data_IF_722561958912
#
_entry.id   IF_722561958912
#
_cell.length_a   1.000
_cell.length_b   1.000
_cell.length_c   1.000
_cell.angle_alpha   90.00
_cell.angle_beta   90.00
_cell.angle_gamma   90.00
#
_symmetry.space_group_name_H-M   'P 1'
#
loop_
_entity.id
_entity.type
_entity.pdbx_description
1 polymer ?
#
# COMPACT_ATOMS: atom_id res chain seq x y z
N UNK A 1 -2.22 -4.64 10.55
CA UNK A 1 -0.84 -4.79 9.67
C UNK A 1 -1.61 -3.68 8.17
N UNK A 2 -2.52 -3.84 7.71
CA UNK A 2 -2.96 -2.77 6.52
C UNK A 2 -2.13 -0.99 6.64
N UNK A 3 -2.85 -1.12 8.05
CA UNK A 3 -2.45 0.64 8.58
C UNK A 3 -0.89 0.74 8.68
N UNK A 4 -0.19 -0.26 9.09
CA UNK A 4 1.36 -0.41 8.77
C UNK A 4 1.79 0.08 7.83
N UNK A 5 1.11 -0.10 6.82
CA UNK A 5 1.38 -0.62 5.70
C UNK A 5 1.18 1.14 4.58
N UNK A 6 -0.57 1.48 5.20
CA UNK A 6 -0.77 2.60 4.69
C UNK A 6 0.15 3.92 5.44
N UNK A 7 0.33 3.64 6.63
CA UNK A 7 0.94 4.76 7.39
C UNK A 7 2.76 4.82 7.29
N UNK A 8 3.41 3.65 6.53
CA UNK A 8 4.49 3.63 6.12
C UNK A 8 5.37 5.02 5.92
N UNK A 9 4.88 5.78 5.29
CA UNK A 9 5.69 7.51 5.25
C UNK A 9 5.16 8.58 6.27
N UNK A 10 4.18 7.90 7.22
CA UNK A 10 3.72 8.92 7.78
C UNK A 10 3.83 8.33 9.54
N UNK A 11 3.96 7.19 9.88
CA UNK A 11 4.32 6.35 10.78
C UNK A 11 4.60 7.62 11.96
N UNK A 12 4.04 8.79 12.61
CA UNK A 12 4.64 9.54 13.62
C UNK A 12 5.54 8.34 14.37
N UNK A 13 6.56 9.16 14.70
CA UNK A 13 7.48 8.63 15.69
C UNK A 13 6.95 8.04 16.85
N UNK A 14 5.88 8.32 17.47
CA UNK A 14 5.06 8.65 19.04
C UNK A 14 4.35 7.24 18.89
N UNK A 15 4.20 6.13 17.34
CA UNK A 15 3.52 5.18 17.51
C UNK A 15 4.68 4.14 17.75
N UNK A 16 5.88 4.70 17.27
CA UNK A 16 6.91 3.51 16.85
C UNK A 16 8.13 3.61 18.41
N UNK A 17 7.88 4.92 18.62
CA UNK A 17 9.27 5.75 19.65
C UNK A 17 9.49 4.89 21.58
N UNK A 18 8.11 4.19 21.35
CA UNK A 18 7.53 4.29 23.02
C UNK A 18 7.45 3.06 22.99
N UNK A 19 7.58 1.78 22.46
CA UNK A 19 7.38 0.70 22.24
C UNK A 19 8.70 -0.47 23.30
N UNK A 20 8.21 -0.34 24.60
CA UNK A 20 8.24 -1.55 25.48
C UNK A 20 7.14 -3.03 25.05
N UNK A 21 7.52 -4.07 25.19
CA UNK A 21 6.82 -5.30 25.00
C UNK A 21 5.25 -5.21 25.37
N UNK A 22 5.56 -4.25 26.65
CA UNK A 22 4.41 -3.65 27.77
C UNK A 22 3.14 -3.19 26.58
N UNK A 23 4.29 -2.03 25.99
CA UNK A 23 3.42 -0.61 25.12
C UNK A 23 2.78 -1.47 24.01
N UNK A 24 3.56 -2.91 23.82
CA UNK A 24 2.99 -3.73 21.92
C UNK A 24 1.82 -4.17 22.61
N UNK A 25 1.27 -4.76 24.12
CA UNK A 25 -0.01 -5.15 24.30
C UNK A 25 -0.73 -3.83 24.77
N UNK A 26 -0.45 -2.49 25.18
CA UNK A 26 -1.14 -1.13 25.22
C UNK A 26 -1.25 -0.79 23.58
N UNK A 27 -0.70 -1.07 23.08
CA UNK A 27 -1.06 -0.75 20.87
C UNK A 27 -2.04 -1.67 20.58
N UNK A 28 -2.26 -2.56 21.21
CA UNK A 28 -3.39 -3.25 21.10
C UNK A 28 -4.71 -2.75 21.85
N UNK A 29 -4.10 -1.43 23.02
CA UNK A 29 -4.75 -0.77 23.08
C UNK A 29 -5.59 0.26 22.27
N UNK A 30 -7.01 0.13 22.46
CA UNK A 30 -8.17 0.55 20.99
C UNK A 30 -8.13 1.88 20.85
N UNK A 31 -6.83 3.02 21.95
CA UNK A 31 -6.81 4.27 21.41
C UNK A 31 -5.85 4.84 20.57
N UNK A 32 -4.64 4.06 20.56
CA UNK A 32 -4.07 4.18 19.52
C UNK A 32 -4.37 4.02 18.06
N UNK A 33 -4.64 2.93 18.05
CA UNK A 33 -5.24 2.59 16.61
C UNK A 33 -6.75 2.86 15.93
N UNK A 34 -7.68 3.51 17.03
CA UNK A 34 -8.25 4.67 17.17
C UNK A 34 -8.39 6.36 16.77
N UNK A 35 -7.35 6.99 17.38
CA UNK A 35 -6.35 8.03 16.67
C UNK A 35 -6.11 7.56 15.61
N UNK A 36 -5.07 6.69 15.11
CA UNK A 36 -5.05 6.68 13.41
C UNK A 36 -5.87 6.28 13.15
N UNK A 37 -7.30 5.71 13.02
CA UNK A 37 -8.34 5.19 12.25
C UNK A 37 -9.37 6.74 11.78
N UNK A 38 -9.16 7.24 13.24
CA UNK A 38 -10.03 8.82 13.16
C UNK A 38 -9.37 9.64 12.25
N UNK A 39 -8.02 9.65 11.61
CA UNK A 39 -7.49 10.40 10.40
C UNK A 39 -7.71 9.47 8.63
N UNK A 40 -8.58 8.51 8.90
CA UNK A 40 -8.93 7.59 7.70
C UNK A 40 -10.25 8.11 7.26
N UNK A 41 -10.10 8.91 6.32
CA UNK A 41 -11.38 9.42 5.61
C UNK A 41 -12.23 8.76 4.87
N UNK A 42 -11.62 7.53 4.37
CA UNK A 42 -12.27 6.42 3.47
C UNK A 42 -11.61 5.51 3.74
N UNK A 43 -12.70 4.29 4.65
CA UNK A 43 -11.82 3.07 4.73
C UNK A 43 -12.63 1.77 4.93
N UNK A 44 -12.18 1.22 3.66
CA UNK A 44 -12.67 -0.20 2.83
C UNK A 44 -12.27 -1.35 3.16
N UNK A 45 -11.15 -1.14 4.72
CA UNK A 45 -10.83 -2.65 5.16
C UNK A 45 -11.38 -3.83 5.50
N UNK A 46 -12.76 -3.23 6.07
CA UNK A 46 -13.63 -4.76 6.43
C UNK A 46 -14.02 -5.00 5.20
N UNK A 47 -14.38 -4.16 4.04
CA UNK A 47 -14.76 -4.78 2.81
C UNK A 47 -13.85 -5.59 1.83
N UNK A 48 -12.86 -5.27 2.61
CA UNK A 48 -11.23 -6.11 1.64
C UNK A 48 -11.41 -7.42 2.44
N UNK A 49 -11.12 -7.07 4.04
CA UNK A 49 -11.15 -8.24 4.65
C UNK A 49 -12.27 -9.64 4.60
N UNK A 50 -13.32 -8.70 4.38
CA UNK A 50 -14.20 -10.20 4.16
C UNK A 50 -14.22 -10.70 2.79
N UNK A 51 -13.73 -10.08 1.76
CA UNK A 51 -13.43 -10.32 0.52
C UNK A 51 -12.52 -11.39 0.51
N UNK A 52 -10.94 -11.05 1.09
CA UNK A 52 -9.90 -11.98 1.33
C UNK A 52 -10.43 -12.92 2.28
N UNK A 53 -11.66 -13.18 3.26
CA UNK A 53 -12.08 -14.38 4.04
C UNK A 53 -13.05 -14.96 3.28
N UNK A 54 -13.74 -14.87 2.39
CA UNK A 54 -14.72 -15.72 1.59
C UNK A 54 -13.90 -16.48 0.62
N UNK A 55 -12.41 -16.34 0.27
CA UNK A 55 -12.13 -17.27 -0.82
C UNK A 55 -11.49 -18.74 -0.23
N UNK A 56 -12.25 -19.45 -1.18
CA UNK A 56 -11.27 -20.88 -0.69
C UNK A 56 -10.00 -21.32 -0.43
N UNK A 57 -9.31 -21.57 0.81
CA UNK A 57 -7.68 -21.60 0.21
C UNK A 57 -7.40 -22.74 -0.67
N UNK A 58 -8.22 -22.88 -1.47
CA UNK A 58 -7.28 -23.71 -2.65
C UNK A 58 -7.33 -22.47 -4.06
N UNK A 59 -7.90 -21.98 -3.41
CA UNK A 59 -7.51 -21.04 -4.87
C UNK A 59 -6.51 -20.04 -4.87
N UNK A 60 -5.47 -20.09 -5.80
CA UNK A 60 -4.48 -18.98 -5.95
C UNK A 60 -4.95 -17.78 -5.92
N UNK A 61 -4.10 -17.18 -4.99
CA UNK A 61 -4.57 -15.90 -4.26
C UNK A 61 -3.30 -15.00 -4.65
N UNK A 62 -2.62 -15.01 -5.87
CA UNK A 62 -1.84 -13.85 -5.95
C UNK A 62 -2.03 -12.26 -6.23
N UNK A 63 -1.47 -11.60 -5.18
CA UNK A 63 -1.88 -10.30 -5.06
C UNK A 63 -0.43 -9.50 -5.87
N UNK A 64 -0.65 -8.30 -6.43
CA UNK A 64 0.31 -7.64 -6.81
C UNK A 64 0.11 -6.05 -5.83
N UNK A 65 1.42 -5.87 -5.60
CA UNK A 65 1.96 -4.34 -4.92
C UNK A 65 2.49 -3.19 -5.37
N UNK A 66 1.43 -2.47 -6.17
CA UNK A 66 2.32 -1.21 -6.83
C UNK A 66 2.98 0.12 -5.58
N UNK A 67 4.04 -0.40 -5.57
CA UNK A 67 4.82 0.51 -4.07
C UNK A 67 5.72 2.10 -4.99
N UNK A 68 5.49 2.90 -3.71
CA UNK A 68 5.24 4.20 -3.77
C UNK A 68 7.12 4.36 -2.59
N UNK A 69 7.38 4.46 -1.85
CA UNK A 69 8.19 4.84 -1.64
C UNK A 69 10.05 3.66 -0.75
N UNK A 70 10.85 3.92 -1.09
CA UNK A 70 11.67 3.38 -0.21
C UNK A 70 12.31 3.71 0.96
N UNK A 71 12.60 2.77 1.27
CA UNK A 71 12.91 2.90 2.93
C UNK A 71 12.19 2.17 3.53
N UNK A 72 11.43 3.05 4.46
CA UNK A 72 10.94 2.62 6.14
C UNK A 72 9.02 1.75 5.02
N UNK A 73 8.97 2.44 4.26
CA UNK A 73 7.71 2.14 3.44
C UNK A 73 7.90 0.99 2.99
N UNK A 74 9.00 0.77 2.41
CA UNK A 74 9.13 -0.68 1.30
C UNK A 74 9.42 -1.40 2.77
N UNK A 75 9.89 -1.09 3.74
CA UNK A 75 10.16 -1.94 4.83
C UNK A 75 8.65 -2.52 5.51
N UNK A 76 7.73 -1.77 5.47
CA UNK A 76 6.59 -2.37 5.71
C UNK A 76 5.81 -3.00 5.40
N UNK A 77 6.02 -2.15 3.41
CA UNK A 77 5.43 -3.08 2.91
C UNK A 77 5.55 -4.67 2.34
N UNK A 78 7.07 -4.83 3.06
CA UNK A 78 7.16 -6.78 3.03
C UNK A 78 7.09 -6.80 3.90
N UNK A 79 7.11 -5.99 4.98
CA UNK A 79 6.31 -7.06 6.46
C UNK A 79 4.88 -7.24 6.04
N UNK A 80 3.94 -5.91 5.49
CA UNK A 80 2.54 -6.74 5.04
C UNK A 80 2.58 -7.91 3.97
N UNK A 81 3.64 -7.60 2.67
CA UNK A 81 3.60 -8.79 2.27
C UNK A 81 3.89 -10.61 3.20
N UNK A 82 4.80 -10.64 3.42
CA UNK A 82 4.83 -11.35 4.55
C UNK A 82 3.92 -11.89 5.40
N UNK A 83 3.03 -11.00 6.04
CA UNK A 83 2.03 -11.08 6.66
C UNK A 83 1.11 -11.85 5.87
N UNK A 84 0.33 -11.44 4.66
CA UNK A 84 -0.60 -11.85 3.91
C UNK A 84 -0.27 -13.28 3.48
N UNK A 85 1.30 -13.96 3.57
CA UNK A 85 1.70 -14.68 2.92
C UNK A 85 1.70 -16.22 4.18
N UNK A 86 2.31 -15.45 5.04
CA UNK A 86 2.52 -16.39 6.43
C UNK A 86 0.52 -16.70 7.01
N UNK A 87 -0.40 -15.70 7.14
CA UNK A 87 -1.41 -15.86 7.27
C UNK A 87 -2.38 -16.72 6.48
N UNK A 88 -1.68 -16.70 5.29
CA UNK A 88 -2.40 -17.44 3.97
C UNK A 88 -3.39 -16.74 3.14
N UNK A 89 -3.61 -15.67 3.59
CA UNK A 89 -4.37 -14.49 2.45
C UNK A 89 -3.60 -14.76 1.46
N UNK A 90 -2.31 -14.61 1.16
CA UNK A 90 -2.13 -14.88 -0.17
C UNK A 90 -1.42 -15.94 -0.56
N UNK A 91 -1.55 -16.10 -1.86
CA UNK A 91 -0.65 -17.32 -2.04
C UNK A 91 1.40 -17.06 -2.44
N UNK A 92 1.12 -15.84 -3.31
CA UNK A 92 2.20 -15.15 -3.81
C UNK A 92 1.88 -13.75 -3.96
N UNK A 93 2.84 -12.86 -3.67
CA UNK A 93 2.95 -11.44 -4.08
C UNK A 93 4.23 -11.05 -5.40
N UNK A 94 3.37 -10.12 -6.12
CA UNK A 94 4.26 -9.46 -7.24
C UNK A 94 4.58 -7.71 -6.84
N UNK A 95 5.69 -7.70 -6.88
CA UNK A 95 5.75 -6.34 -5.71
C UNK A 95 6.50 -5.46 -7.49
N UNK A 96 5.50 -4.64 -7.52
CA UNK A 96 6.21 -3.54 -8.98
C UNK A 96 6.83 -2.18 -8.43
N UNK A 97 8.12 -1.96 -8.96
CA UNK A 97 9.07 -1.32 -9.09
C UNK A 97 9.07 0.08 -9.80
N UNK A 98 9.58 0.85 -9.35
CA UNK A 98 10.22 2.02 -10.61
C UNK A 98 11.62 1.67 -11.33
N UNK A 99 11.50 1.81 -13.06
CA UNK A 99 12.96 1.67 -13.20
C UNK A 99 14.12 2.26 -13.22
N UNK A 100 14.00 3.46 -13.06
CA UNK A 100 14.83 4.66 -13.00
C UNK A 100 14.09 5.63 -11.59
N UNK A 101 15.38 6.21 -11.05
CA UNK A 101 14.72 6.83 -9.96
C UNK A 101 13.79 8.40 -10.47
N UNK A 102 12.25 7.70 -9.66
CA UNK A 102 11.17 8.71 -10.01
C UNK A 102 10.93 9.31 -8.69
N UNK A 103 9.95 10.46 -8.76
CA UNK A 103 9.39 11.08 -7.36
C UNK A 103 10.61 11.08 -6.52
N UNK A 104 11.84 11.35 -6.42
CA UNK A 104 12.71 11.38 -5.57
C UNK A 104 12.74 9.65 -4.02
N UNK A 105 11.92 9.34 -3.82
CA UNK A 105 11.81 8.41 -3.13
C UNK A 105 11.31 7.46 -3.62
N UNK A 106 11.17 7.03 -5.14
CA UNK A 106 9.81 5.94 -5.46
C UNK A 106 10.93 4.63 -5.68
N UNK A 107 10.59 3.61 -5.14
CA UNK A 107 11.39 2.10 -4.98
C UNK A 107 12.17 1.92 -6.20
N UNK A 108 13.21 1.89 -6.38
CA UNK A 108 13.96 1.13 -8.09
C UNK A 108 14.40 0.03 -7.06
N UNK A 109 14.95 -0.66 -8.51
CA UNK A 109 15.65 -2.33 -7.96
C UNK A 109 16.84 -2.07 -6.89
N UNK A 110 17.92 -1.09 -6.74
CA UNK A 110 19.16 -0.76 -5.92
C UNK A 110 18.36 -0.72 -4.82
N UNK A 111 17.42 -0.02 -4.16
CA UNK A 111 16.34 0.30 -3.22
C UNK A 111 15.88 -1.02 -2.28
N UNK A 112 15.87 -1.83 -2.27
CA UNK A 112 15.65 -3.08 -2.37
C UNK A 112 16.78 -4.05 -1.37
N UNK A 113 17.85 -3.94 -2.59
CA UNK A 113 19.47 -4.44 -2.16
C UNK A 113 19.56 -3.86 -1.25
N UNK A 114 19.82 -2.49 -1.42
CA UNK A 114 19.99 -1.42 -0.37
C UNK A 114 19.38 -2.01 0.93
N UNK A 115 18.22 -1.55 0.90
CA UNK A 115 17.26 -1.91 1.99
C UNK A 115 17.80 -3.42 3.18
N UNK A 116 17.84 -4.65 2.36
CA UNK A 116 18.47 -5.84 2.85
C UNK A 116 19.90 -5.57 3.65
N UNK A 117 20.73 -4.89 3.19
CA UNK A 117 21.97 -4.55 3.07
C UNK A 117 21.84 -3.85 4.68
N UNK A 118 21.19 -3.10 4.53
CA UNK A 118 20.87 -2.09 5.75
C UNK A 118 20.10 -3.00 6.94
N UNK A 119 19.48 -3.61 6.91
CA UNK A 119 18.90 -3.86 8.05
C UNK A 119 20.03 -5.54 8.31
N UNK A 120 20.61 -6.08 7.45
CA UNK A 120 21.71 -7.04 7.92
C UNK A 120 22.48 -6.03 8.55
N UNK A 121 23.04 -5.08 8.83
CA UNK A 121 24.39 -4.07 9.07
C UNK A 121 24.04 -3.71 10.54
N UNK A 122 25.17 -4.41 11.36
CA UNK A 122 25.05 -4.36 12.64
C UNK A 122 25.89 -2.96 13.24
N UNK A 123 26.47 -2.11 12.04
CA UNK A 123 26.62 -0.97 12.00
C UNK A 123 25.38 0.32 12.35
N UNK A 124 24.47 -0.25 11.13
CA UNK A 124 22.99 0.51 11.28
C UNK A 124 22.41 -0.35 12.54
N UNK A 125 22.40 -1.21 12.88
CA UNK A 125 21.31 -1.71 13.51
C UNK A 125 22.13 -2.84 14.73
N UNK A 126 22.21 -1.63 15.74
CA UNK A 126 22.77 -2.94 16.62
C UNK A 126 22.16 -3.32 17.64
N UNK A 127 21.51 -3.31 18.23
CA UNK A 127 20.25 -4.11 18.79
C UNK A 127 19.31 -4.96 17.33
N UNK A 128 19.49 -5.72 17.06
CA UNK A 128 19.24 -6.63 16.07
C UNK A 128 18.71 -8.13 16.54
N UNK A 129 18.61 -8.28 17.15
CA UNK A 129 17.24 -9.92 17.69
C UNK A 129 16.15 -9.60 16.68
N UNK A 130 15.56 -9.04 16.64
CA UNK A 130 13.82 -9.07 15.62
C UNK A 130 14.51 -9.00 14.66
N UNK A 131 15.75 -8.51 14.03
CA UNK A 131 15.93 -8.33 12.46
C UNK A 131 16.42 -9.46 12.52
N UNK A 132 17.59 -10.78 12.85
CA UNK A 132 18.00 -11.43 12.75
C UNK A 132 16.77 -12.67 12.50
N UNK A 133 15.60 -12.47 13.08
CA UNK A 133 14.88 -13.26 13.17
C UNK A 133 13.79 -13.28 11.23
N UNK A 134 13.73 -11.65 11.36
CA UNK A 134 12.71 -11.22 10.52
C UNK A 134 13.56 -11.58 8.67
N UNK A 135 14.34 -10.87 8.82
CA UNK A 135 15.55 -11.08 7.40
C UNK A 135 15.21 -12.16 6.79
N UNK A 136 15.88 -12.81 7.60
CA UNK A 136 15.52 -14.33 6.92
C UNK A 136 14.61 -15.05 6.19
N UNK A 137 13.32 -14.85 6.69
CA UNK A 137 12.12 -15.33 6.70
C UNK A 137 12.15 -14.54 5.12
N UNK A 138 12.19 -12.88 5.48
CA UNK A 138 11.71 -12.59 3.78
C UNK A 138 12.80 -12.93 3.22
N UNK A 139 14.07 -13.17 3.28
CA UNK A 139 14.93 -13.65 1.93
C UNK A 139 14.58 -15.08 1.60
N UNK A 140 12.90 -16.14 2.46
CA UNK A 140 13.14 -17.21 2.28
C UNK A 140 11.95 -16.39 1.32
N UNK A 141 11.37 -15.96 1.63
CA UNK A 141 10.28 -15.50 0.41
C UNK A 141 10.64 -15.48 -0.69
N UNK A 142 11.13 -14.46 -1.28
CA UNK A 142 12.31 -13.98 -2.68
C UNK A 142 13.05 -15.80 -2.75
N UNK A 143 13.76 -16.20 -1.92
CA UNK A 143 14.36 -17.34 -2.57
C UNK A 143 13.02 -18.21 -3.12
N UNK A 144 11.97 -18.31 -2.24
CA UNK A 144 11.00 -19.28 -2.73
C UNK A 144 10.17 -18.57 -4.04
N UNK A 145 10.51 -17.86 -4.46
CA UNK A 145 9.40 -17.53 -5.65
C UNK A 145 8.38 -17.08 -4.83
N UNK A 146 7.67 -16.69 -3.47
CA UNK A 146 6.38 -16.38 -3.20
C UNK A 146 6.52 -14.54 -2.87
N UNK A 147 7.54 -13.91 -2.87
CA UNK A 147 7.67 -12.74 -3.30
C UNK A 147 8.53 -12.51 -4.10
N UNK A 148 7.88 -11.96 -5.42
CA UNK A 148 8.69 -11.43 -6.65
C UNK A 148 8.68 -10.01 -6.86
N UNK A 149 9.73 -9.20 -7.50
CA UNK A 149 9.96 -7.95 -8.24
C UNK A 149 9.63 -8.32 -9.15
N UNK A 150 9.10 -6.97 -9.92
CA UNK A 150 8.81 -6.81 -11.38
C UNK A 150 8.87 -5.20 -11.46
N UNK A 151 9.22 -4.70 -13.16
CA UNK A 151 9.07 -3.43 -13.21
C UNK A 151 8.49 -3.18 -14.69
N UNK A 152 7.63 -2.27 -14.95
CA UNK A 152 7.13 -2.42 -16.57
C UNK A 152 7.09 -0.21 -16.82
N UNK A 153 7.71 -0.14 -17.74
CA UNK A 153 8.13 1.41 -18.40
C UNK A 153 6.98 2.26 -18.10
N UNK A 154 5.60 1.59 -18.15
CA UNK A 154 4.44 2.41 -17.59
C UNK A 154 4.01 2.74 -16.44
N UNK A 155 5.17 2.44 -15.47
CA UNK A 155 4.82 3.00 -14.08
C UNK A 155 5.67 4.10 -13.73
N UNK A 156 6.45 4.61 -15.23
CA UNK A 156 7.31 5.67 -15.22
C UNK A 156 7.32 6.63 -16.21
N UNK A 157 5.85 6.42 -17.24
CA UNK A 157 5.05 7.28 -17.82
C UNK A 157 4.12 8.79 -17.29
N UNK A 158 4.22 9.72 -18.16
CA UNK A 158 2.98 10.29 -17.74
C UNK A 158 1.41 10.39 -17.32
N UNK A 159 1.71 8.98 -17.90
CA UNK A 159 0.02 8.70 -18.32
C UNK A 159 -0.56 8.30 -16.98
N UNK A 160 -2.14 8.29 -16.87
CA UNK A 160 -2.74 8.43 -15.81
C UNK A 160 -3.40 6.34 -16.11
N UNK A 161 -3.43 5.81 -15.25
CA UNK A 161 -4.25 4.14 -15.32
C UNK A 161 -5.32 4.27 -16.28
N UNK A 162 -6.00 5.36 -16.57
CA UNK A 162 -7.21 5.02 -17.63
C UNK A 162 -6.75 4.72 -18.79
N UNK A 163 -5.26 5.29 -19.53
CA UNK A 163 -4.48 4.51 -20.44
C UNK A 163 -3.56 3.10 -20.24
N UNK A 164 -3.77 2.42 -19.37
CA UNK A 164 -3.70 1.36 -19.27
C UNK A 164 -3.57 0.20 -20.55
N UNK A 165 -4.83 0.25 -20.47
CA UNK A 165 -5.78 -0.92 -21.16
C UNK A 165 -4.96 -0.59 -22.91
N UNK A 166 -4.71 0.66 -23.10
CA UNK A 166 -4.51 0.71 -24.51
C UNK A 166 -2.46 0.94 -24.76
N UNK A 167 -1.95 1.19 -23.43
CA UNK A 167 -0.52 1.42 -23.75
C UNK A 167 0.40 0.27 -22.98
N UNK A 168 -0.50 -0.40 -21.87
CA UNK A 168 0.31 -1.25 -21.57
C UNK A 168 -0.41 -2.95 -20.96
N UNK A 169 -1.20 -3.61 -22.34
CA UNK A 169 -2.30 -3.77 -22.51
C UNK A 169 -1.77 -5.53 -21.97
N UNK A 170 -0.36 -6.07 -21.99
CA UNK A 170 -0.18 -7.12 -21.13
C UNK A 170 -0.09 -6.94 -19.70
N UNK A 171 0.30 -5.53 -19.51
CA UNK A 171 0.01 -5.64 -17.48
C UNK A 171 -1.36 -5.13 -17.44
N UNK A 172 -2.02 -4.29 -17.84
CA UNK A 172 -3.50 -4.40 -17.58
C UNK A 172 -4.13 -5.72 -17.93
N UNK A 173 -3.63 -7.22 -18.58
CA UNK A 173 -4.63 -7.94 -18.51
C UNK A 173 -3.44 -8.94 -17.53
N UNK A 174 -2.15 -8.63 -17.49
CA UNK A 174 -1.85 -9.39 -15.97
C UNK A 174 -2.56 -8.79 -14.39
N UNK A 175 -2.31 -7.54 -14.31
CA UNK A 175 -3.64 -7.20 -13.00
C UNK A 175 -4.72 -7.71 -13.16
N UNK A 176 -5.52 -7.95 -14.24
CA UNK A 176 -6.47 -8.08 -14.40
C UNK A 176 -7.39 -9.90 -13.52
N UNK A 177 -5.93 -10.09 -13.68
CA UNK A 177 -6.08 -11.58 -12.84
C UNK A 177 -5.28 -12.09 -11.74
N UNK A 178 -5.08 -10.50 -10.90
CA UNK A 178 -4.55 -10.72 -9.90
C UNK A 178 -5.77 -11.01 -8.74
N UNK A 179 -5.62 -11.45 -7.53
CA UNK A 179 -6.50 -11.78 -7.19
C UNK A 179 -6.91 -10.45 -6.01
N UNK A 180 -5.73 -9.71 -6.29
CA UNK A 180 -6.04 -8.08 -5.13
C UNK A 180 -5.08 -7.50 -5.70
N UNK A 181 -5.14 -6.05 -6.62
CA UNK A 181 -3.85 -4.72 -6.85
C UNK A 181 -3.66 -4.13 -5.76
N UNK A 182 -2.50 -3.84 -4.91
CA UNK A 182 -2.72 -2.82 -3.74
C UNK A 182 -2.07 -1.63 -4.44
N UNK A 183 -2.73 -0.72 -4.59
CA UNK A 183 -1.84 0.76 -5.11
C UNK A 183 -1.21 1.13 -3.56
N UNK A 184 -0.23 1.62 -3.68
CA UNK A 184 1.14 2.69 -2.31
C UNK A 184 1.13 3.89 -3.04
N UNK A 185 0.31 4.54 -1.83
CA UNK A 185 1.07 5.80 -1.96
C UNK A 185 -0.15 6.99 -3.14
N UNK A 186 0.56 8.37 -2.68
CA UNK A 186 -0.29 9.52 -3.92
C UNK A 186 -0.51 9.66 -4.94
N UNK A 187 0.91 9.33 -5.73
CA UNK A 187 1.09 9.37 -6.73
C UNK A 187 0.05 8.53 -7.30
N UNK A 188 0.19 7.11 -6.91
CA UNK A 188 -0.42 6.05 -7.88
C UNK A 188 -1.70 6.52 -7.48
N UNK A 189 -2.38 7.00 -6.31
CA UNK A 189 -4.11 7.33 -6.58
C UNK A 189 -3.99 8.26 -7.52
N UNK A 190 -3.23 9.62 -7.60
CA UNK A 190 -3.40 10.66 -8.09
C UNK A 190 -3.80 9.54 -9.90
N UNK A 191 -2.42 8.69 -10.19
CA UNK A 191 -2.83 7.91 -11.36
C UNK A 191 -4.29 7.34 -11.63
N UNK A 192 -4.60 6.74 -10.49
CA UNK A 192 -5.76 5.86 -10.13
C UNK A 192 -7.00 6.73 -10.67
N UNK A 193 -6.97 8.20 -9.71
CA UNK A 193 -8.26 9.26 -10.49
C UNK A 193 -8.05 10.46 -11.36
N UNK A 194 -6.58 10.00 -12.20
CA UNK A 194 -6.34 10.87 -13.60
C UNK A 194 -6.37 12.28 -13.03
N UNK A 195 -5.76 12.29 -11.45
CA UNK A 195 -5.46 13.53 -11.06
C UNK A 195 -6.59 14.32 -11.04
N UNK A 196 -7.98 13.98 -11.15
CA UNK A 196 -8.96 15.01 -11.62
C UNK A 196 -9.61 15.92 -10.20
N UNK A 197 -10.16 16.91 -10.81
CA UNK A 197 -10.57 17.71 -9.52
C UNK A 197 -12.29 17.21 -9.75
N UNK A 198 -12.16 16.24 -9.21
CA UNK A 198 -13.57 15.14 -8.72
C UNK A 198 -14.47 15.78 -7.51
N UNK A 199 -15.56 16.09 -7.79
CA UNK A 199 -16.33 15.80 -6.31
C UNK A 199 -15.66 14.90 -5.60
N UNK A 200 -15.51 14.80 -4.22
CA UNK A 200 -15.28 14.15 -3.19
C UNK A 200 -16.40 13.37 -3.03
N UNK A 201 -17.56 13.18 -3.39
CA UNK A 201 -18.30 12.21 -3.08
C UNK A 201 -18.96 11.22 -4.47
N UNK A 202 -17.61 11.55 -5.32
CA UNK A 202 -17.72 10.57 -6.45
C UNK A 202 -17.47 9.56 -5.74
N UNK A 203 -17.58 8.56 -6.68
CA UNK A 203 -17.64 6.83 -5.87
C UNK A 203 -16.05 6.44 -6.38
N UNK A 204 -15.40 5.97 -5.83
CA UNK A 204 -13.86 5.52 -6.33
C UNK A 204 -14.18 4.80 -7.19
N UNK A 205 -14.96 3.49 -7.57
CA UNK A 205 -15.39 2.91 -8.83
C UNK A 205 -15.37 3.73 -10.13
N UNK A 206 -15.97 4.76 -9.91
CA UNK A 206 -16.74 5.75 -11.06
C UNK A 206 -14.93 6.58 -11.56
N UNK A 207 -14.38 6.76 -10.52
CA UNK A 207 -13.03 6.99 -10.39
C UNK A 207 -11.88 7.22 -11.34
N UNK A 208 -11.84 5.58 -11.57
CA UNK A 208 -10.89 4.39 -11.61
C UNK A 208 -11.33 4.24 -13.58
N UNK A 209 -12.79 4.92 -13.60
CA UNK A 209 -12.54 4.54 -15.46
C UNK A 209 -12.58 3.36 -15.75
N UNK A 210 -12.05 3.28 -17.37
CA UNK A 210 -11.38 1.85 -17.19
C UNK A 210 -10.71 0.97 -16.55
N UNK A 211 -9.97 1.30 -15.29
CA UNK A 211 -9.98 -0.08 -14.88
C UNK A 211 -11.33 -0.44 -13.62
N UNK A 212 -11.92 0.76 -13.21
CA UNK A 212 -13.51 0.62 -12.46
C UNK A 212 -14.55 -0.20 -13.31
N UNK A 213 -14.12 -0.33 -13.99
CA UNK A 213 -15.13 -1.41 -15.04
C UNK A 213 -14.44 -2.47 -15.44
N UNK A 214 -13.36 -3.12 -15.40
CA UNK A 214 -12.87 -3.98 -15.60
C UNK A 214 -12.84 -5.39 -14.57
N UNK A 215 -12.01 -5.86 -15.23
CA UNK A 215 -12.21 -7.42 -13.46
C UNK A 215 -11.43 -6.90 -12.59
N UNK A 216 -10.27 -6.17 -12.30
CA UNK A 216 -9.63 -5.83 -11.50
C UNK A 216 -9.56 -5.35 -10.14
N UNK A 217 -9.51 -6.04 -9.12
CA UNK A 217 -9.59 -5.61 -7.64
C UNK A 217 -8.35 -4.34 -7.11
N UNK A 218 -8.91 -3.57 -6.74
CA UNK A 218 -8.13 -2.33 -6.22
C UNK A 218 -8.57 -2.41 -5.08
N UNK A 219 -7.35 -2.76 -4.05
CA UNK A 219 -7.15 -1.85 -2.90
C UNK A 219 -6.15 0.14 -3.14
N UNK A 220 -6.15 1.03 -2.72
CA UNK A 220 -5.77 2.40 -2.65
C UNK A 220 -5.26 2.35 -0.91
N UNK A 221 -3.97 2.46 -1.04
CA UNK A 221 -3.80 2.60 0.70
C UNK A 221 -3.06 3.58 0.68
N UNK A 222 -3.58 5.08 0.94
CA UNK A 222 -2.79 6.40 0.09
C UNK A 222 -3.01 7.44 1.78
N UNK A 223 -2.11 8.24 2.16
CA UNK A 223 -2.06 9.23 2.49
C UNK A 223 -2.23 10.39 1.87
N UNK A 224 -3.28 10.87 1.79
CA UNK A 224 -3.96 12.63 1.07
C UNK A 224 -2.63 13.44 1.35
N UNK A 225 -1.87 13.53 0.11
CA UNK A 225 -1.10 14.45 -0.39
C UNK A 225 -1.36 15.66 -1.03
N UNK A 226 -2.58 15.73 -2.07
CA UNK A 226 -3.10 16.11 -3.02
C UNK A 226 -4.68 16.54 -2.67
N UNK A 227 -4.76 17.32 -3.49
CA UNK A 227 -6.08 17.87 -3.74
C UNK A 227 -6.97 16.80 -4.02
N UNK A 228 -6.70 15.76 -5.14
CA UNK A 228 -7.78 14.68 -5.52
C UNK A 228 -7.90 13.77 -4.38
N UNK A 229 -9.12 13.97 -3.87
CA UNK A 229 -10.14 12.76 -3.22
C UNK A 229 -11.39 12.65 -3.64
N UNK A 230 -11.63 11.35 -3.68
CA UNK A 230 -13.09 10.31 -3.63
C UNK A 230 -13.44 9.60 -3.07
N UNK A 231 -14.55 9.18 -3.21
CA UNK A 231 -15.06 7.95 -2.12
C UNK A 231 -15.92 8.37 -0.59
N UNK A 232 -15.83 9.53 -0.42
CA UNK A 232 -16.38 10.35 0.57
C UNK A 232 -17.85 10.14 0.63
N UNK A 233 -17.92 9.12 1.59
CA UNK A 233 -19.48 8.80 1.81
C UNK A 233 -20.59 9.88 1.66
N UNK A 234 -20.63 10.94 1.91
CA UNK A 234 -21.73 11.97 1.82
C UNK A 234 -21.11 13.75 1.54
N UNK A 235 -21.58 14.21 1.38
CA UNK A 235 -21.27 16.03 1.26
C UNK A 235 -21.30 16.46 2.54
N UNK A 236 -22.40 15.63 3.70
CA UNK A 236 -22.07 15.92 4.89
C UNK A 236 -20.40 15.77 5.41
N UNK A 237 -20.20 14.45 5.54
CA UNK A 237 -18.95 14.14 5.68
C UNK A 237 -17.82 14.94 5.38
N UNK A 238 -17.83 15.44 4.39
CA UNK A 238 -16.60 16.54 3.46
C UNK A 238 -17.10 17.85 4.52
N UNK A 239 -18.51 18.52 4.53
CA UNK A 239 -18.41 19.78 5.33
C UNK A 239 -17.59 19.39 6.97
N UNK A 240 -17.78 18.39 7.11
CA UNK A 240 -17.88 18.24 8.72
C UNK A 240 -15.89 17.85 8.59
N UNK A 241 -15.32 17.61 7.37
CA UNK A 241 -14.03 17.66 7.53
C UNK A 241 -13.26 18.66 7.81
N UNK A 242 -13.74 19.56 6.05
CA UNK A 242 -13.56 21.29 5.77
C UNK A 242 -13.52 21.85 8.06
N UNK A 243 -15.25 21.57 7.99
CA UNK A 243 -15.04 22.43 9.56
C UNK A 243 -13.87 22.35 10.15
N UNK A 244 -13.34 20.90 10.15
CA UNK A 244 -12.18 20.70 11.59
C UNK A 244 -10.93 20.65 11.10
N UNK A 245 -10.74 20.56 9.92
CA UNK A 245 -8.97 20.75 8.80
C UNK A 245 -9.65 21.77 8.07
N UNK A 246 -10.19 22.87 7.96
CA UNK A 246 -9.85 24.01 6.74
C UNK A 246 -9.24 23.38 5.75
N UNK A 247 -9.34 23.80 4.29
CA UNK A 247 -8.92 23.98 3.21
C UNK A 247 -7.90 22.32 2.73
N UNK A 248 -8.81 21.43 3.24
CA UNK A 248 -8.74 20.30 2.43
C UNK A 248 -7.28 19.36 2.98
N UNK A 249 -7.21 19.66 4.54
CA UNK A 249 -5.77 19.12 5.03
C UNK A 249 -6.22 18.25 6.01
N UNK A 250 -7.34 16.90 5.24
CA UNK A 250 -7.59 15.68 6.02
C UNK A 250 -7.42 14.40 5.01
#
# INVERSE_FOLDING_TARGET
MTEIALWGNATDLSLLSHLSMEDMQDLQGQDAIQKSQANIVDNDTDAVWTYLQGTPSLVDRHVDMVLDNAGFELFTDLIYAAYLLDCQIATSMQLHIKQFPWFVSDVVPTDVDSLFEHLESAKCFPDREYLDRLVPRLRKFFESGAISITSDPFWTTPFSFYEMPIRAPALFDHLQSSYLVIFKGDLNYRKLTKDGLWPYTTSFREALGPLGKSRMKILALRTNKSDTCVGVESQGKVDALNAEAPGGAW
#
